data_IF_302911831362
#
_entry.id   IF_302911831362
#
_cell.length_a   1.000
_cell.length_b   1.000
_cell.length_c   1.000
_cell.angle_alpha   90.00
_cell.angle_beta   90.00
_cell.angle_gamma   90.00
#
_symmetry.space_group_name_H-M   'P 1'
#
loop_
_entity.id
_entity.type
_entity.pdbx_description
1 polymer ?
#
# COMPACT_ATOMS: atom_id res chain seq x y z
N UNK A 1 -17.85 12.53 1.00
CA UNK A 1 -16.92 13.31 0.56
C UNK A 1 -15.60 13.29 1.10
N UNK A 2 -14.35 13.87 0.91
CA UNK A 2 -13.05 13.75 1.60
C UNK A 2 -13.42 13.94 3.16
N UNK A 3 -14.40 15.02 4.11
CA UNK A 3 -14.25 15.14 5.05
C UNK A 3 -15.08 14.27 5.47
N UNK A 4 -15.68 13.68 5.15
CA UNK A 4 -17.12 12.63 5.66
C UNK A 4 -16.29 10.95 5.80
N UNK A 5 -15.28 10.78 4.79
CA UNK A 5 -14.48 9.35 5.09
C UNK A 5 -14.41 8.81 6.55
N UNK A 6 -13.43 9.70 7.18
CA UNK A 6 -13.82 9.23 9.04
C UNK A 6 -14.70 8.38 9.81
N UNK A 7 -16.00 9.31 8.90
CA UNK A 7 -17.35 8.77 9.84
C UNK A 7 -17.97 7.82 8.68
N UNK A 8 -17.66 7.51 7.67
CA UNK A 8 -18.15 6.45 6.57
C UNK A 8 -17.17 4.97 6.87
N UNK A 9 -16.16 5.25 7.22
CA UNK A 9 -15.07 4.62 6.62
C UNK A 9 -14.70 4.58 5.07
N UNK A 10 -13.38 4.13 4.93
CA UNK A 10 -13.00 3.91 3.43
C UNK A 10 -11.77 1.95 3.16
N UNK A 11 -12.86 1.32 2.78
CA UNK A 11 -12.39 0.02 2.72
C UNK A 11 -10.74 0.48 1.73
N UNK A 12 -9.88 -0.05 1.73
CA UNK A 12 -8.55 -0.47 0.87
C UNK A 12 -8.03 -1.52 0.50
N UNK A 13 -8.05 -2.44 1.88
CA UNK A 13 -7.28 -3.56 1.57
C UNK A 13 -8.08 -4.31 1.26
N UNK A 14 -8.63 -5.55 0.98
CA UNK A 14 -9.55 -6.72 0.80
C UNK A 14 -8.72 -8.19 0.38
N UNK A 15 -9.18 -9.23 1.39
CA UNK A 15 -8.84 -10.23 0.83
C UNK A 15 -9.73 -11.42 1.70
N UNK A 16 -10.13 -12.14 0.50
CA UNK A 16 -11.24 -13.57 0.41
C UNK A 16 -10.03 -14.31 1.39
N UNK A 17 -10.30 -14.77 2.61
CA UNK A 17 -10.11 -16.17 3.20
C UNK A 17 -10.98 -17.44 2.95
N UNK A 18 -10.34 -18.19 3.96
CA UNK A 18 -11.34 -19.46 3.99
C UNK A 18 -12.66 -19.18 3.95
N UNK A 19 -13.41 -20.20 3.39
CA UNK A 19 -15.16 -20.39 3.80
C UNK A 19 -15.83 -19.22 2.99
N UNK A 20 -15.38 -18.27 2.29
CA UNK A 20 -15.36 -16.86 1.47
C UNK A 20 -15.64 -15.79 2.37
N UNK A 21 -14.84 -16.08 3.78
CA UNK A 21 -14.90 -14.84 4.58
C UNK A 21 -13.92 -13.69 3.94
N UNK A 22 -14.90 -12.54 3.83
CA UNK A 22 -13.65 -11.45 3.95
C UNK A 22 -13.18 -10.50 4.74
N UNK A 23 -12.00 -10.29 4.66
CA UNK A 23 -11.30 -9.25 5.55
C UNK A 23 -10.88 -8.30 5.13
N UNK A 24 -11.29 -7.26 5.65
CA UNK A 24 -11.42 -5.93 5.16
C UNK A 24 -10.52 -5.21 5.97
N UNK A 25 -9.51 -4.16 5.37
CA UNK A 25 -8.54 -3.25 6.14
C UNK A 25 -9.19 -1.83 5.53
N UNK A 26 -9.97 -1.15 6.37
CA UNK A 26 -10.57 0.02 6.63
C UNK A 26 -10.02 1.35 6.94
N UNK A 27 -9.53 2.27 6.54
CA UNK A 27 -8.65 3.44 6.83
C UNK A 27 -8.56 4.07 8.12
N UNK A 28 -9.61 3.74 8.58
CA UNK A 28 -10.00 5.18 9.92
C UNK A 28 -10.69 3.90 10.55
N UNK A 29 -11.25 2.76 10.18
CA UNK A 29 -11.86 2.22 11.30
C UNK A 29 -11.49 0.96 11.51
N UNK A 30 -10.64 0.22 11.25
CA UNK A 30 -9.39 -0.95 11.41
C UNK A 30 -9.83 -1.95 10.16
N UNK A 31 -9.69 -3.16 11.26
CA UNK A 31 -9.78 -4.56 10.32
C UNK A 31 -11.19 -5.42 10.71
N UNK A 32 -11.77 -5.15 10.15
CA UNK A 32 -12.95 -6.28 9.73
C UNK A 32 -13.02 -7.49 9.24
N UNK A 33 -14.20 -8.53 10.03
CA UNK A 33 -14.16 -9.63 9.26
C UNK A 33 -15.69 -9.78 8.71
N UNK A 34 -16.10 -9.89 7.42
CA UNK A 34 -17.42 -9.90 6.59
C UNK A 34 -17.81 -11.39 6.54
N UNK A 35 -18.83 -11.93 6.60
CA UNK A 35 -19.55 -12.90 6.24
C UNK A 35 -20.17 -12.53 4.66
N UNK A 36 -19.93 -12.83 3.03
CA UNK A 36 -20.42 -12.87 2.69
C UNK A 36 -21.91 -13.46 2.35
N UNK A 37 -21.65 -13.85 2.82
CA UNK A 37 -22.99 -14.67 2.50
C UNK A 37 -24.25 -14.18 3.53
N UNK A 38 -24.29 -14.51 5.11
CA UNK A 38 -24.88 -13.52 5.85
C UNK A 38 -24.64 -11.76 5.89
N UNK A 39 -23.81 -11.44 5.47
CA UNK A 39 -23.91 -9.79 5.58
C UNK A 39 -22.99 -9.70 7.33
N UNK A 40 -22.70 -10.48 7.36
CA UNK A 40 -22.59 -10.16 9.35
C UNK A 40 -21.09 -9.55 8.85
N UNK A 41 -21.07 -8.57 9.70
CA UNK A 41 -19.75 -7.87 9.95
C UNK A 41 -18.93 -7.17 12.09
N UNK A 42 -17.96 -8.25 11.67
CA UNK A 42 -16.76 -8.38 13.08
C UNK A 42 -16.03 -7.39 12.78
N UNK A 43 -15.63 -6.62 13.51
CA UNK A 43 -14.36 -5.64 13.81
C UNK A 43 -13.26 -6.51 14.66
N UNK A 44 -12.43 -6.78 13.96
CA UNK A 44 -11.63 -7.58 14.95
C UNK A 44 -10.59 -6.13 15.17
N UNK A 45 -10.40 -5.42 14.91
CA UNK A 45 -9.58 -4.53 15.59
C UNK A 45 -9.68 -2.94 15.42
N UNK A 46 -9.53 -2.19 16.01
CA UNK A 46 -10.19 -0.72 16.10
C UNK A 46 -8.71 -0.27 15.64
N UNK A 47 -8.96 0.80 15.12
CA UNK A 47 -7.61 1.75 14.29
C UNK A 47 -7.50 2.64 16.04
N UNK A 48 -8.44 2.54 16.99
CA UNK A 48 -7.94 3.61 17.85
C UNK A 48 -7.41 2.76 18.89
N UNK A 49 -7.15 1.31 18.72
CA UNK A 49 -6.65 0.73 19.94
C UNK A 49 -4.74 0.64 19.43
N UNK A 50 -4.61 1.50 20.39
CA UNK A 50 -3.04 1.93 20.44
C UNK A 50 -1.95 0.57 20.22
N UNK A 51 -0.98 0.00 19.60
CA UNK A 51 -0.18 -0.55 19.12
C UNK A 51 1.19 -0.06 19.78
N UNK A 52 1.92 -0.33 20.53
CA UNK A 52 2.86 0.53 20.95
C UNK A 52 2.73 1.63 21.30
N UNK A 53 1.58 1.74 21.81
CA UNK A 53 1.55 3.43 22.49
C UNK A 53 0.79 4.32 21.47
N UNK A 54 1.31 4.04 20.20
CA UNK A 54 0.57 4.90 18.84
C UNK A 54 -0.87 4.57 18.21
N UNK A 55 -1.69 4.72 18.49
CA UNK A 55 -2.62 4.85 17.79
C UNK A 55 -2.36 4.92 15.79
N UNK A 56 -3.45 3.92 15.32
CA UNK A 56 -3.34 3.62 14.02
C UNK A 56 -4.08 4.73 13.18
N UNK A 57 -3.28 5.55 12.41
CA UNK A 57 -4.15 6.62 11.90
C UNK A 57 -4.16 6.40 10.39
N UNK A 58 -4.09 5.38 9.91
CA UNK A 58 -3.98 5.35 8.57
C UNK A 58 -3.59 4.05 8.26
N UNK A 59 -4.65 2.58 8.28
CA UNK A 59 -4.84 1.53 8.35
C UNK A 59 -5.05 1.29 6.51
N UNK A 60 -3.87 0.66 5.78
CA UNK A 60 -3.80 0.65 4.45
C UNK A 60 -4.73 -0.95 3.70
N UNK A 61 -3.22 -1.65 4.09
CA UNK A 61 -3.85 -2.96 3.55
C UNK A 61 -3.45 -3.95 4.23
N UNK A 62 -3.81 -5.48 3.54
CA UNK A 62 -3.67 -6.51 4.96
C UNK A 62 -3.16 -7.77 4.03
N UNK A 63 -2.10 -8.95 4.44
CA UNK A 63 -2.42 -10.51 4.30
C UNK A 63 -2.93 -11.36 5.17
N UNK A 64 -3.74 -12.18 4.54
CA UNK A 64 -3.99 -13.33 5.82
C UNK A 64 -3.50 -14.66 5.22
N UNK A 65 -2.95 -15.19 6.11
CA UNK A 65 -2.97 -16.77 6.03
C UNK A 65 -3.89 -17.88 5.41
N UNK A 66 -3.47 -18.53 4.61
CA UNK A 66 -4.18 -19.70 4.16
C UNK A 66 -5.69 -20.11 4.58
N UNK A 67 -5.27 -20.63 6.05
CA UNK A 67 -5.30 -20.95 7.45
C UNK A 67 -6.84 -19.89 8.15
N UNK A 68 -6.54 -18.99 7.51
CA UNK A 68 -7.57 -17.50 7.95
C UNK A 68 -7.23 -16.91 9.24
N UNK A 69 -6.13 -17.45 9.98
CA UNK A 69 -5.79 -17.53 11.69
C UNK A 69 -4.81 -16.33 11.93
N UNK A 70 -4.21 -16.03 10.80
CA UNK A 70 -3.32 -14.78 11.20
C UNK A 70 -3.06 -13.91 10.04
N UNK A 71 -3.51 -12.37 10.80
CA UNK A 71 -3.72 -11.41 9.77
C UNK A 71 -2.59 -10.36 9.82
N UNK A 72 -1.76 -10.09 9.01
CA UNK A 72 -0.28 -8.98 8.55
C UNK A 72 -1.68 -7.84 8.18
N UNK A 73 -0.83 -6.25 8.73
CA UNK A 73 -1.51 -5.83 7.39
C UNK A 73 -0.67 -4.43 8.42
N UNK A 74 -0.66 -3.13 7.40
CA UNK A 74 -0.28 -1.98 7.52
C UNK A 74 -0.70 -0.77 7.90
N UNK A 75 -0.23 -0.18 8.86
CA UNK A 75 -0.22 1.18 9.24
C UNK A 75 0.29 2.50 8.65
N UNK A 76 0.06 3.19 7.57
CA UNK A 76 1.17 3.75 6.77
C UNK A 76 1.32 4.87 7.51
N UNK A 77 0.88 5.56 8.54
CA UNK A 77 1.32 6.40 9.66
C UNK A 77 0.41 6.23 11.18
N UNK A 78 1.06 6.73 11.92
CA UNK A 78 0.47 7.09 13.30
C UNK A 78 -0.07 8.34 13.86
N UNK A 79 0.28 9.62 12.46
CA UNK A 79 -0.18 10.86 12.18
C UNK A 79 -0.90 11.10 11.69
N UNK A 80 -0.85 11.00 10.00
CA UNK A 80 -1.60 11.32 8.96
C UNK A 80 -2.92 10.51 9.04
N UNK A 81 -4.29 11.15 8.61
CA UNK A 81 -5.02 10.00 7.83
C UNK A 81 -5.29 10.12 6.68
N UNK A 82 -5.90 8.83 6.18
CA UNK A 82 -6.08 8.92 4.40
C UNK A 82 -6.34 9.87 3.46
N UNK A 83 -6.91 10.56 4.23
CA UNK A 83 -7.53 11.97 3.32
C UNK A 83 -6.23 13.27 3.15
N UNK A 84 -4.84 13.09 4.34
CA UNK A 84 -4.08 13.49 4.34
C UNK A 84 -2.58 13.09 3.77
N UNK A 85 -3.00 12.22 2.91
CA UNK A 85 -1.91 10.90 2.71
C UNK A 85 -0.71 12.27 1.20
N UNK A 86 -1.29 13.44 0.91
CA UNK A 86 -0.14 14.17 0.30
C UNK A 86 0.80 14.55 1.48
N UNK A 87 0.24 15.03 2.49
CA UNK A 87 1.34 15.78 3.93
C UNK A 87 2.09 14.33 4.26
N UNK A 88 1.93 13.45 4.08
CA UNK A 88 2.35 12.03 4.66
C UNK A 88 3.42 11.82 3.61
N UNK A 89 3.24 12.17 2.71
CA UNK A 89 4.18 11.75 0.99
C UNK A 89 5.45 12.91 1.26
N UNK A 90 4.84 14.09 1.66
CA UNK A 90 6.10 15.56 1.72
C UNK A 90 6.23 15.31 3.48
N UNK A 91 5.64 15.22 4.09
CA UNK A 91 6.57 15.11 5.79
C UNK A 91 7.74 14.27 5.65
N UNK A 92 7.48 12.92 4.93
CA UNK A 92 9.14 11.99 4.99
C UNK A 92 8.89 11.11 6.15
N UNK A 93 7.94 11.09 6.87
CA UNK A 93 7.73 10.34 8.34
C UNK A 93 8.29 9.01 8.39
N UNK A 94 9.09 8.34 9.11
CA UNK A 94 9.41 7.31 9.89
C UNK A 94 8.55 6.30 10.45
N UNK A 95 7.28 6.62 10.66
CA UNK A 95 6.29 6.06 11.65
C UNK A 95 5.44 5.33 11.29
N UNK A 96 5.61 4.89 9.90
CA UNK A 96 4.79 3.49 9.25
C UNK A 96 5.13 2.49 10.08
N UNK A 97 3.75 0.96 10.01
CA UNK A 97 4.53 -0.10 10.31
C UNK A 97 3.46 -1.07 10.11
N UNK A 98 4.43 -2.22 10.18
CA UNK A 98 4.06 -3.48 9.61
C UNK A 98 3.37 -4.36 10.73
N UNK A 99 2.01 -4.83 11.27
CA UNK A 99 1.22 -4.85 12.13
C UNK A 99 0.69 -5.97 12.14
N UNK A 100 1.11 -7.34 13.16
CA UNK A 100 0.52 -8.59 13.26
C UNK A 100 -0.76 -8.65 14.24
N UNK A 101 -1.57 -8.99 13.78
CA UNK A 101 -3.37 -9.42 14.68
C UNK A 101 -3.15 -10.83 15.18
N UNK A 102 -2.68 -10.94 16.41
CA UNK A 102 -2.78 -12.29 17.27
C UNK A 102 -4.05 -12.67 17.55
N UNK A 103 -4.95 -11.78 18.06
CA UNK A 103 -6.88 -12.02 17.93
C UNK A 103 -6.55 -10.68 18.08
N UNK A 104 -7.93 -10.68 18.41
CA UNK A 104 -9.00 -9.03 18.60
C UNK A 104 -8.38 -8.06 19.91
N UNK A 105 -8.04 -9.00 20.62
CA UNK A 105 -7.32 -8.36 22.47
C UNK A 105 -6.11 -8.45 21.83
N UNK A 106 -5.35 -8.94 20.99
CA UNK A 106 -4.19 -8.52 21.55
C UNK A 106 -3.43 -8.78 19.92
N UNK A 107 -2.87 -6.81 19.63
CA UNK A 107 -2.21 -6.86 18.17
C UNK A 107 -0.56 -6.74 18.89
N UNK A 108 0.42 -6.71 17.77
CA UNK A 108 1.67 -6.47 17.87
C UNK A 108 1.73 -5.97 16.79
N UNK A 109 3.04 -5.02 16.89
CA UNK A 109 4.09 -4.72 16.17
C UNK A 109 5.29 -5.89 15.53
N UNK A 110 4.85 -6.20 14.49
CA UNK A 110 6.82 -7.02 14.30
C UNK A 110 7.41 -6.28 13.45
N UNK A 111 7.49 -5.02 12.85
CA UNK A 111 8.44 -4.35 12.19
C UNK A 111 7.89 -2.61 12.15
N UNK A 112 8.32 -2.48 13.28
CA UNK A 112 8.30 -0.71 13.23
C UNK A 112 9.39 -0.29 12.17
N UNK A 113 9.02 0.37 11.15
CA UNK A 113 9.37 0.87 9.87
C UNK A 113 10.17 2.10 9.98
N UNK A 114 11.36 2.17 10.23
CA UNK A 114 12.44 3.40 11.02
C UNK A 114 12.61 4.12 9.43
N UNK A 115 11.46 4.32 8.44
CA UNK A 115 11.79 4.49 7.22
C UNK A 115 10.91 4.20 6.07
N UNK A 116 10.29 5.08 6.19
CA UNK A 116 8.00 4.57 6.20
C UNK A 116 7.65 3.33 5.01
N UNK A 117 7.62 2.35 5.16
CA UNK A 117 6.95 1.14 4.47
C UNK A 117 5.64 1.19 4.62
N UNK A 118 4.73 1.93 4.25
CA UNK A 118 4.06 1.40 3.08
C UNK A 118 4.21 2.90 1.70
N UNK A 119 4.75 1.86 0.59
CA UNK A 119 4.94 2.78 -0.74
C UNK A 119 4.62 4.21 -0.67
N UNK A 120 5.69 4.72 0.64
CA UNK A 120 5.90 6.25 0.13
C UNK A 120 6.95 6.42 1.42
N UNK A 121 7.92 6.88 1.02
CA UNK A 121 9.09 7.27 1.49
C UNK A 121 10.63 6.68 1.85
N UNK A 122 10.66 5.47 2.10
CA UNK A 122 11.68 5.10 1.40
C UNK A 122 11.74 4.43 0.49
N UNK A 123 11.78 5.42 -0.95
CA UNK A 123 11.51 6.13 -1.97
C UNK A 123 11.64 4.88 -2.95
N UNK A 124 12.50 3.92 -2.84
CA UNK A 124 12.86 2.61 -4.18
C UNK A 124 13.15 1.40 -3.47
N UNK A 125 12.93 1.22 -2.68
CA UNK A 125 13.28 -0.38 -1.87
C UNK A 125 11.95 -1.10 -1.56
N UNK A 126 11.95 -2.39 -1.43
CA UNK A 126 11.15 -3.13 -0.99
C UNK A 126 12.21 -4.08 0.04
N UNK A 127 11.11 -4.60 1.32
CA UNK A 127 11.97 -4.82 2.24
C UNK A 127 10.99 -6.13 2.39
N UNK A 128 11.88 -7.42 2.99
CA UNK A 128 11.11 -8.98 3.26
C UNK A 128 11.25 -8.87 4.40
N UNK A 129 10.20 -9.09 5.60
CA UNK A 129 10.45 -9.18 7.18
C UNK A 129 9.68 -11.25 7.28
N UNK A 130 11.02 -11.44 7.93
CA UNK A 130 10.72 -13.25 7.64
C UNK A 130 9.89 -13.75 8.85
N UNK A 131 8.57 -14.24 8.90
CA UNK A 131 7.88 -14.33 10.24
C UNK A 131 7.97 -15.47 10.03
N UNK A 132 8.54 -16.28 9.94
CA UNK A 132 8.81 -17.94 10.55
C UNK A 132 10.32 -18.35 9.93
N UNK A 133 10.69 -19.84 10.63
CA UNK A 133 12.25 -20.26 10.23
C UNK A 133 13.17 -20.11 11.41
N UNK A 134 14.43 -20.07 10.65
CA UNK A 134 15.75 -19.86 11.45
C UNK A 134 15.87 -17.96 11.52
N UNK A 135 15.59 -17.30 10.42
CA UNK A 135 15.63 -16.40 10.38
C UNK A 135 14.55 -15.31 10.33
N UNK A 136 13.48 -15.70 11.38
CA UNK A 136 12.21 -15.34 11.88
C UNK A 136 12.67 -14.01 12.70
N UNK A 137 12.23 -12.74 12.58
CA UNK A 137 12.33 -11.85 12.89
C UNK A 137 13.81 -10.44 12.41
N UNK A 138 14.13 -11.34 11.26
CA UNK A 138 15.07 -10.86 10.27
C UNK A 138 14.26 -9.67 9.51
N UNK A 139 15.38 -8.69 8.81
CA UNK A 139 14.64 -7.89 7.79
C UNK A 139 15.94 -7.69 6.75
N UNK A 140 15.39 -8.14 5.37
CA UNK A 140 16.82 -8.17 4.32
C UNK A 140 15.57 -7.00 3.50
N UNK A 141 16.95 -6.43 2.68
CA UNK A 141 16.86 -5.57 1.20
C UNK A 141 15.83 -6.89 0.18
N UNK A 142 15.21 -6.69 -0.29
CA UNK A 142 14.31 -7.52 -1.40
C UNK A 142 14.71 -7.18 -2.68
N UNK A 143 14.37 -6.03 -3.29
CA UNK A 143 15.03 -5.08 -4.23
C UNK A 143 14.75 -3.84 -3.93
N UNK A 144 16.07 -3.19 -4.37
CA UNK A 144 16.25 -2.02 -4.21
C UNK A 144 15.96 -1.21 -5.67
N UNK A 145 16.35 0.28 -5.76
CA UNK A 145 16.07 1.06 -6.81
C UNK A 145 14.91 1.08 -7.87
N UNK A 146 13.47 0.90 -7.28
CA UNK A 146 12.74 0.64 -7.69
C UNK A 146 12.34 1.39 -9.10
N UNK A 147 11.66 1.41 -10.23
CA UNK A 147 11.65 2.48 -10.73
C UNK A 147 10.51 3.50 -10.51
N UNK A 148 9.66 3.36 -9.78
CA UNK A 148 9.04 3.74 -9.36
C UNK A 148 8.60 3.80 -7.73
N UNK A 149 7.26 4.40 -7.09
CA UNK A 149 7.31 3.93 -5.99
C UNK A 149 5.60 3.06 -5.33
N UNK A 150 6.33 2.20 -5.21
CA UNK A 150 5.61 0.77 -5.30
C UNK A 150 4.60 1.07 -4.30
N UNK A 151 3.08 0.70 -4.27
CA UNK A 151 1.91 0.54 -3.59
C UNK A 151 1.40 -0.73 -2.95
N UNK A 152 0.25 -1.99 -3.42
CA UNK A 152 0.31 -2.82 -3.21
C UNK A 152 1.13 -4.05 -3.78
N UNK A 153 1.16 -5.30 -2.89
CA UNK A 153 2.23 -6.06 -3.62
C UNK A 153 1.29 -7.34 -3.18
N UNK A 154 1.03 -8.15 -4.52
CA UNK A 154 0.31 -9.22 -4.88
C UNK A 154 1.37 -10.73 -5.03
N UNK A 155 0.96 -11.77 -4.72
CA UNK A 155 1.27 -12.81 -5.43
C UNK A 155 1.18 -13.39 -7.02
N UNK A 156 2.20 -13.15 -7.93
CA UNK A 156 1.91 -13.80 -9.14
C UNK A 156 1.92 -15.37 -8.87
N UNK A 157 0.86 -15.55 -10.16
CA UNK A 157 0.83 -16.93 -10.82
C UNK A 157 2.08 -17.80 -11.26
N UNK A 158 3.01 -17.24 -11.50
CA UNK A 158 4.30 -17.83 -12.04
C UNK A 158 5.45 -18.04 -10.83
N UNK A 159 4.72 -17.25 -9.59
CA UNK A 159 6.07 -17.18 -8.76
C UNK A 159 6.47 -15.60 -8.62
N UNK A 160 6.81 -15.28 -7.37
CA UNK A 160 7.26 -14.12 -6.94
C UNK A 160 5.98 -13.07 -6.68
N UNK A 161 5.88 -11.94 -7.14
CA UNK A 161 4.94 -10.96 -6.50
C UNK A 161 4.91 -9.80 -8.01
N UNK A 162 3.66 -9.54 -7.68
CA UNK A 162 3.34 -8.33 -8.98
C UNK A 162 3.22 -7.30 -7.74
N UNK A 163 3.50 -5.89 -8.05
CA UNK A 163 3.65 -4.87 -7.41
C UNK A 163 3.19 -3.92 -8.59
N UNK A 164 2.12 -3.34 -7.84
CA UNK A 164 1.74 -1.72 -8.05
C UNK A 164 2.37 -0.81 -8.28
N UNK A 165 2.69 0.69 -8.55
CA UNK A 165 3.48 1.90 -8.29
C UNK A 165 2.05 2.78 -8.68
N UNK A 166 2.37 3.89 -8.00
CA UNK A 166 1.20 5.04 -7.75
C UNK A 166 1.56 6.06 -8.49
N UNK A 167 3.19 6.19 -8.50
CA UNK A 167 3.85 7.23 -9.40
C UNK A 167 4.92 6.46 -10.01
N UNK A 168 5.87 6.72 -10.98
CA UNK A 168 6.99 6.83 -11.31
C UNK A 168 8.33 7.23 -10.94
N UNK A 169 9.46 7.19 -11.54
CA UNK A 169 10.66 7.92 -11.26
C UNK A 169 11.39 7.74 -12.87
N UNK A 170 11.09 8.90 -13.11
CA UNK A 170 11.28 9.38 -14.46
C UNK A 170 12.89 9.54 -14.43
N UNK A 171 13.37 8.25 -15.34
CA UNK A 171 14.68 8.20 -16.06
C UNK A 171 15.02 8.14 -17.66
N UNK A 172 15.26 8.58 -18.15
CA UNK A 172 15.77 10.12 -17.89
C UNK A 172 14.69 11.26 -17.99
N UNK A 173 15.23 11.52 -16.80
CA UNK A 173 13.85 13.26 -16.54
C UNK A 173 13.95 13.30 -15.32
N UNK A 174 13.03 14.59 -14.80
CA UNK A 174 13.12 14.87 -13.61
C UNK A 174 11.70 14.23 -12.64
N UNK A 175 12.44 13.73 -11.07
CA UNK A 175 11.91 12.93 -10.41
C UNK A 175 11.51 14.00 -9.23
N UNK A 176 10.19 14.78 -9.19
CA UNK A 176 10.16 15.46 -8.28
C UNK A 176 10.46 15.22 -6.57
N UNK A 177 9.82 13.92 -6.11
CA UNK A 177 10.21 13.23 -5.26
C UNK A 177 11.55 13.21 -5.09
N UNK A 178 12.39 12.75 -5.91
CA UNK A 178 13.68 12.53 -5.65
C UNK A 178 14.44 13.53 -4.94
N UNK A 179 14.28 14.44 -6.46
CA UNK A 179 14.89 16.01 -5.52
C UNK A 179 14.51 16.85 -4.11
N UNK A 180 13.05 16.26 -4.24
CA UNK A 180 12.87 17.25 -2.50
C UNK A 180 13.25 16.04 -1.58
N UNK A 181 13.17 14.86 -1.92
CA UNK A 181 13.55 13.96 -0.45
C UNK A 181 14.58 14.62 0.75
N UNK A 182 15.53 15.19 0.04
CA UNK A 182 16.28 15.83 1.06
C UNK A 182 16.66 17.11 1.56
N UNK A 183 15.46 17.61 0.72
CA UNK A 183 15.23 19.41 1.17
C UNK A 183 14.13 19.65 1.62
N UNK A 184 14.22 18.95 3.29
CA UNK A 184 12.48 19.96 3.82
C UNK A 184 12.19 21.21 4.07
N UNK A 185 13.42 21.92 3.86
CA UNK A 185 12.86 23.27 3.82
C UNK A 185 11.88 24.17 2.68
N UNK A 186 12.75 23.15 1.70
CA UNK A 186 11.95 23.90 -0.25
C UNK A 186 10.19 23.19 0.34
N UNK A 187 10.03 21.71 1.03
CA UNK A 187 9.22 21.02 1.19
C UNK A 187 8.01 22.13 2.21
N UNK A 188 8.44 22.66 2.96
CA UNK A 188 7.84 23.91 3.77
C UNK A 188 7.34 24.95 3.07
N UNK A 189 7.97 25.24 2.30
CA UNK A 189 7.89 26.78 1.60
C UNK A 189 6.55 26.59 0.99
N UNK A 190 6.77 24.90 0.17
CA UNK A 190 5.77 24.76 -0.96
C UNK A 190 4.33 24.30 -0.29
N UNK A 191 4.59 23.65 0.71
CA UNK A 191 3.30 23.93 1.44
C UNK A 191 2.81 24.86 2.09
N UNK A 192 3.33 25.82 2.15
CA UNK A 192 2.91 27.13 2.97
C UNK A 192 2.26 27.87 1.36
N UNK A 193 2.28 27.92 0.30
CA UNK A 193 2.11 28.55 -0.76
C UNK A 193 0.88 27.90 -1.70
N UNK A 194 1.02 26.38 -1.70
CA UNK A 194 0.23 25.72 -2.42
C UNK A 194 -0.49 24.48 -1.49
N UNK A 195 -1.75 24.27 -1.98
CA UNK A 195 -2.89 23.53 -1.10
C UNK A 195 -2.12 21.96 -2.06
N UNK A 196 -1.79 20.48 -1.22
CA UNK A 196 -1.62 19.36 -1.37
C UNK A 196 -2.65 18.84 -2.87
N UNK A 197 -3.56 19.34 -2.85
CA UNK A 197 -4.42 18.96 -4.07
C UNK A 197 -3.46 19.71 -5.54
N UNK A 198 -3.25 20.45 -5.38
CA UNK A 198 -2.50 21.85 -6.09
C UNK A 198 -1.22 21.07 -6.71
N UNK A 199 0.00 20.71 -5.40
CA UNK A 199 0.74 20.25 -5.62
C UNK A 199 0.43 18.66 -6.34
N UNK A 200 -0.44 18.25 -6.35
CA UNK A 200 -1.02 16.62 -7.01
C UNK A 200 -0.86 17.03 -8.13
N UNK A 201 -1.20 18.11 -8.89
CA UNK A 201 -1.73 18.62 -10.14
C UNK A 201 -0.26 17.80 -10.84
N UNK A 202 0.75 18.49 -10.17
CA UNK A 202 2.34 17.99 -11.54
C UNK A 202 2.70 16.89 -11.18
N UNK A 203 2.29 16.20 -10.69
CA UNK A 203 2.84 14.60 -10.39
C UNK A 203 2.24 14.17 -11.65
N UNK A 204 3.03 13.36 -12.70
CA UNK A 204 2.64 12.93 -13.60
C UNK A 204 1.64 11.78 -14.13
N UNK A 205 0.84 11.57 -14.87
CA UNK A 205 0.28 10.89 -15.27
C UNK A 205 0.51 9.55 -15.76
N UNK A 206 0.94 8.68 -14.87
CA UNK A 206 1.85 7.36 -15.35
C UNK A 206 1.01 6.31 -14.59
N UNK A 207 0.98 5.30 -14.84
CA UNK A 207 0.55 3.63 -14.63
C UNK A 207 2.10 2.93 -14.60
N UNK A 208 2.41 1.98 -13.21
CA UNK A 208 3.38 1.23 -13.84
C UNK A 208 2.87 -0.16 -12.63
N UNK A 209 2.91 -1.51 -13.69
CA UNK A 209 2.65 -2.65 -12.72
C UNK A 209 4.21 -3.22 -13.16
N UNK A 210 4.47 -4.10 -11.79
CA UNK A 210 5.82 -5.10 -12.37
C UNK A 210 5.60 -6.32 -11.75
N UNK A 211 6.13 -7.21 -12.66
CA UNK A 211 6.32 -8.56 -12.18
C UNK A 211 7.36 -8.63 -11.49
N UNK A 212 7.63 -9.02 -10.23
CA UNK A 212 9.04 -9.42 -9.74
C UNK A 212 9.38 -11.19 -9.39
N UNK A 213 10.17 -11.86 -9.77
CA UNK A 213 10.35 -13.23 -9.12
C UNK A 213 11.20 -13.68 -7.72
N UNK A 214 11.00 -14.60 -7.39
CA UNK A 214 11.03 -14.92 -5.65
C UNK A 214 12.44 -14.13 -5.20
N UNK A 215 13.03 -13.92 -5.61
CA UNK A 215 14.53 -13.25 -5.26
C UNK A 215 14.46 -12.07 -5.92
N UNK A 216 13.46 -11.04 -6.35
CA UNK A 216 13.78 -9.43 -6.77
C UNK A 216 13.97 -9.43 -8.27
N UNK A 217 13.98 -10.35 -9.02
CA UNK A 217 14.15 -10.27 -10.47
C UNK A 217 13.32 -10.00 -10.92
N UNK A 218 13.51 -8.87 -12.07
CA UNK A 218 12.38 -8.19 -12.80
C UNK A 218 12.36 -9.08 -14.41
N UNK A 219 10.94 -9.66 -13.99
CA UNK A 219 10.05 -10.61 -15.18
C UNK A 219 9.30 -9.75 -15.54
N UNK A 220 8.23 -9.32 -15.79
CA UNK A 220 7.91 -8.23 -17.03
C UNK A 220 7.07 -6.94 -15.91
N UNK A 221 6.80 -5.85 -16.87
CA UNK A 221 6.02 -4.64 -16.19
C UNK A 221 5.61 -3.75 -17.62
N UNK A 222 3.70 -3.67 -17.06
CA UNK A 222 3.29 -3.05 -17.87
C UNK A 222 3.16 -1.74 -17.47
N UNK A 223 3.06 -0.60 -18.40
CA UNK A 223 3.49 0.72 -18.50
C UNK A 223 1.93 1.42 -19.26
N UNK A 224 1.65 2.49 -18.96
CA UNK A 224 0.56 3.67 -19.14
C UNK A 224 1.32 4.70 -19.54
N UNK A 225 2.48 5.13 -20.10
CA UNK A 225 3.12 6.15 -20.10
C UNK A 225 2.12 7.76 -20.04
N UNK A 226 1.24 7.38 -19.98
CA UNK A 226 0.83 8.94 -20.73
C UNK A 226 -1.17 9.22 -19.56
N UNK A 227 -1.14 7.46 -18.77
CA UNK A 227 -2.04 7.77 -17.92
C UNK A 227 -3.80 7.89 -19.03
N UNK A 228 -3.52 6.99 -20.15
CA UNK A 228 -3.95 7.02 -21.56
C UNK A 228 -5.31 5.75 -20.68
N UNK A 229 -5.03 4.99 -20.44
CA UNK A 229 -6.25 3.87 -19.82
C UNK A 229 -6.45 4.20 -18.18
N UNK A 230 -5.25 4.16 -17.37
CA UNK A 230 -5.46 4.21 -15.86
C UNK A 230 -4.39 5.02 -14.93
N UNK A 231 -4.89 5.67 -14.70
CA UNK A 231 -3.45 6.14 -14.22
C UNK A 231 -3.48 5.90 -12.26
N UNK A 232 -2.76 6.54 -11.97
CA UNK A 232 -2.06 6.09 -10.26
C UNK A 232 -2.90 4.44 -9.96
N UNK A 233 -2.25 3.19 -11.17
CA UNK A 233 -2.70 2.11 -10.14
C UNK A 233 -1.59 2.06 -8.71
N UNK A 234 -2.52 1.42 -8.18
CA UNK A 234 -2.26 0.96 -6.91
C UNK A 234 -2.42 -0.37 -6.62
N UNK A 235 -2.71 -0.87 -7.48
CA UNK A 235 -3.64 -2.77 -6.62
C UNK A 235 -2.66 -3.27 -8.59
N UNK A 236 -2.35 -4.76 -7.95
CA UNK A 236 -2.23 -5.15 -9.31
C UNK A 236 -2.58 -6.92 -9.06
N UNK A 237 -4.22 -7.46 -9.03
CA UNK A 237 -4.27 -8.82 -8.62
C UNK A 237 -4.73 -9.68 -9.78
N UNK A 238 -3.65 -10.61 -9.55
CA UNK A 238 -3.80 -12.12 -10.98
C UNK A 238 -4.99 -12.86 -10.47
N UNK A 239 -5.49 -13.07 -10.91
CA UNK A 239 -6.84 -14.15 -11.05
C UNK A 239 -7.38 -14.97 -12.48
N UNK A 240 -7.30 -15.94 -12.63
CA UNK A 240 -7.83 -16.80 -13.59
C UNK A 240 -7.51 -16.22 -14.61
N UNK A 241 -5.97 -15.98 -14.79
CA UNK A 241 -5.24 -15.42 -16.62
C UNK A 241 -5.25 -13.92 -16.61
N UNK A 242 -6.20 -13.01 -16.00
CA UNK A 242 -6.34 -11.85 -15.88
C UNK A 242 -5.42 -10.90 -14.73
N UNK A 243 -5.06 -9.76 -15.01
CA UNK A 243 -3.94 -9.02 -14.11
C UNK A 243 -5.38 -7.75 -13.77
N UNK A 244 -6.13 -7.47 -12.46
CA UNK A 244 -7.22 -6.59 -12.34
C UNK A 244 -6.19 -6.16 -11.59
N UNK A 245 -6.48 -4.45 -12.26
CA UNK A 245 -5.84 -3.38 -11.52
C UNK A 245 -6.88 -2.51 -11.35
N UNK A 246 -6.39 -1.76 -10.14
CA UNK A 246 -7.40 -0.99 -9.24
C UNK A 246 -6.14 0.62 -8.84
N UNK A 247 -7.11 1.96 -9.06
CA UNK A 247 -6.77 3.13 -8.99
C UNK A 247 -7.40 3.55 -8.05
N UNK A 248 -6.83 4.30 -7.10
CA UNK A 248 -7.57 5.47 -6.21
C UNK A 248 -7.81 6.51 -6.62
N UNK A 249 -7.94 6.86 -8.14
CA UNK A 249 -8.02 7.99 -8.56
C UNK A 249 -9.33 7.65 -9.88
N UNK A 250 -9.17 6.47 -10.66
CA UNK A 250 -10.20 5.79 -11.76
C UNK A 250 -11.44 5.51 -10.81
N UNK A 251 -12.18 5.88 -11.59
CA UNK A 251 -13.90 5.25 -11.23
C UNK A 251 -13.77 4.02 -12.00
N UNK A 252 -13.42 3.25 -12.38
CA UNK A 252 -13.42 2.00 -12.93
C UNK A 252 -11.81 0.63 -12.68
N UNK A 253 -12.44 -0.12 -12.35
CA UNK A 253 -11.40 -1.26 -12.86
C UNK A 253 -10.90 -1.77 -14.15
N UNK A 254 -9.23 -1.77 -14.26
CA UNK A 254 -8.68 -1.93 -15.62
C UNK A 254 -8.47 -3.81 -15.40
N UNK A 255 -8.96 -4.39 -16.89
CA UNK A 255 -8.57 -5.95 -16.50
C UNK A 255 -7.66 -5.93 -18.30
N UNK A 256 -6.46 -6.88 -17.86
CA UNK A 256 -5.73 -7.06 -18.55
C UNK A 256 -5.69 -8.38 -19.25
N UNK A 257 -5.98 -8.91 -19.94
CA UNK A 257 -6.17 -10.59 -20.13
C UNK A 257 -3.87 -10.72 -20.68
N UNK A 258 -3.49 -11.74 -19.34
CA UNK A 258 -2.08 -11.91 -19.66
C UNK A 258 -2.13 -13.36 -20.58
N UNK A 259 -2.58 -13.73 -21.44
CA UNK A 259 -1.96 -14.20 -22.68
C UNK A 259 -2.28 -13.51 -23.86
N UNK A 260 -2.45 -11.98 -23.88
CA UNK A 260 -2.78 -11.18 -24.71
C UNK A 260 -1.51 -10.46 -24.37
N UNK A 261 -0.64 -10.51 -24.13
CA UNK A 261 1.02 -10.24 -23.33
C UNK A 261 2.01 -10.86 -23.13
#
# INVERSE_FOLDING_TARGET
TRENEPNCGRPLGLRVGPNGTLFVADAYQGIFKVNTVTGEVERLVSSRTPVQGKKMSFVNDLAVTSDGRKIYFTDSSSKWQRREYPLLVMEGTDDGRQVFLYSPAKSTVLYTVHRPITSVLTLNELSMYYVSGLTKGGVDTFVDNLPGFPDNIRLSSTGGYWVAMSAVRLNPGFSMMDFLADKPWIKKIIFKILSPDTVMKFVPRYSLVIELGEKGSYKRSFHDPNGEVATFISEAHEHDGYLYLGSFRSPFICRLNLNDV
#
